data_IF_964597657635
#
_entry.id   IF_964597657635
#
_cell.length_a   1.000
_cell.length_b   1.000
_cell.length_c   1.000
_cell.angle_alpha   90.00
_cell.angle_beta   90.00
_cell.angle_gamma   90.00
#
_symmetry.space_group_name_H-M   'P 1'
#
loop_
_entity.id
_entity.type
_entity.pdbx_description
1 polymer ?
#
# COMPACT_ATOMS: atom_id res chain seq x y z
N UNK A 1 16.64 23.67 -2.41
CA UNK A 1 17.11 22.86 -2.25
C UNK A 1 16.23 21.67 -1.64
N UNK A 2 15.70 20.77 -1.73
CA UNK A 2 15.24 19.92 -0.47
C UNK A 2 16.06 18.58 -0.24
N UNK A 3 16.86 18.43 1.09
CA UNK A 3 17.54 17.32 1.39
C UNK A 3 16.88 16.51 0.99
N UNK A 4 17.10 15.22 0.81
CA UNK A 4 15.89 13.66 0.83
C UNK A 4 15.60 13.40 1.70
N UNK A 5 15.81 14.06 3.06
CA UNK A 5 14.67 14.12 4.10
C UNK A 5 13.54 14.55 3.93
N UNK A 6 13.36 15.62 3.50
CA UNK A 6 12.55 17.00 3.53
C UNK A 6 11.56 16.52 1.96
N UNK A 7 11.79 15.54 1.29
CA UNK A 7 11.24 15.12 0.60
C UNK A 7 10.30 13.94 0.76
N UNK A 8 11.17 13.00 2.05
CA UNK A 8 10.65 11.85 2.20
C UNK A 8 9.45 12.26 3.44
N UNK A 9 9.92 13.46 4.11
CA UNK A 9 8.88 14.04 4.92
C UNK A 9 7.68 14.54 3.80
N UNK A 10 7.87 15.23 3.11
CA UNK A 10 6.42 15.92 2.37
C UNK A 10 5.97 14.99 2.00
N UNK A 11 6.44 13.73 1.65
CA UNK A 11 5.43 12.78 0.65
C UNK A 11 5.19 12.01 2.05
N UNK A 12 5.48 11.24 3.01
CA UNK A 12 4.56 10.69 4.20
C UNK A 12 3.39 11.41 4.55
N UNK A 13 3.78 12.83 4.81
CA UNK A 13 3.03 13.89 4.88
C UNK A 13 1.09 13.64 4.15
N UNK A 14 1.79 13.85 2.88
CA UNK A 14 0.88 14.33 2.02
C UNK A 14 0.69 12.80 1.62
N UNK A 15 0.96 11.81 2.32
CA UNK A 15 0.40 10.43 1.58
C UNK A 15 -1.10 10.10 2.99
N UNK A 16 -0.61 10.67 3.99
CA UNK A 16 -1.38 10.19 4.89
C UNK A 16 -2.36 11.37 5.10
N UNK A 17 -2.36 12.89 5.06
CA UNK A 17 -3.31 13.60 4.62
C UNK A 17 -4.84 13.32 3.93
N UNK A 18 -3.78 12.09 2.78
CA UNK A 18 -5.77 11.68 2.25
C UNK A 18 -6.90 10.85 2.89
N UNK A 19 -6.10 10.54 4.13
CA UNK A 19 -6.80 9.91 5.37
C UNK A 19 -7.42 10.33 6.37
N UNK A 20 -7.28 11.86 6.05
CA UNK A 20 -7.31 12.98 7.03
C UNK A 20 -6.59 12.77 8.00
N UNK A 21 -5.29 12.73 8.44
CA UNK A 21 -4.60 11.70 9.05
C UNK A 21 -3.38 12.38 9.38
N UNK A 22 -3.34 13.57 9.86
CA UNK A 22 -2.62 14.42 10.59
C UNK A 22 -1.47 13.07 11.76
N UNK A 23 -0.07 14.06 11.34
CA UNK A 23 0.72 13.08 12.22
C UNK A 23 1.73 13.32 13.12
N UNK A 24 1.71 12.49 14.64
CA UNK A 24 2.54 12.82 15.04
C UNK A 24 4.27 12.91 14.74
N UNK A 25 5.07 13.03 15.60
CA UNK A 25 6.69 13.11 15.00
C UNK A 25 7.27 11.45 14.88
N UNK A 26 6.69 10.97 15.84
CA UNK A 26 6.85 9.45 16.22
C UNK A 26 6.14 8.62 14.83
N UNK A 27 5.24 8.75 14.20
CA UNK A 27 4.49 8.58 13.60
C UNK A 27 5.09 8.84 12.13
N UNK A 28 5.61 10.11 11.79
CA UNK A 28 6.37 10.58 10.65
C UNK A 28 7.42 9.72 10.77
N UNK A 29 8.93 9.60 11.86
CA UNK A 29 9.92 8.87 12.20
C UNK A 29 9.38 7.03 11.64
N UNK A 30 8.66 6.65 12.02
CA UNK A 30 8.43 5.43 11.96
C UNK A 30 8.03 4.99 10.41
N UNK A 31 6.58 6.06 9.62
CA UNK A 31 6.34 5.72 8.45
C UNK A 31 7.22 6.47 7.55
N UNK A 32 8.43 7.11 7.42
CA UNK A 32 9.19 7.56 6.45
C UNK A 32 9.22 7.07 5.50
N UNK A 33 8.94 7.43 3.84
CA UNK A 33 8.52 6.98 2.90
C UNK A 33 9.99 6.45 2.01
N UNK A 34 10.54 5.32 1.68
CA UNK A 34 11.96 5.26 1.05
C UNK A 34 12.89 5.52 2.21
N UNK A 35 13.14 6.21 2.38
CA UNK A 35 14.61 6.32 2.95
C UNK A 35 14.31 6.23 5.03
N UNK A 36 15.50 5.92 5.34
CA UNK A 36 15.95 6.02 6.57
C UNK A 36 16.54 7.24 7.42
N UNK A 37 15.81 7.96 8.10
CA UNK A 37 16.49 9.28 8.74
C UNK A 37 16.13 9.09 10.41
N UNK A 38 17.29 9.26 11.22
CA UNK A 38 17.65 9.45 12.68
C UNK A 38 16.65 10.67 13.02
N UNK A 39 16.48 10.54 14.46
CA UNK A 39 15.32 11.41 15.38
C UNK A 39 15.91 12.84 15.19
N UNK A 40 17.32 13.18 15.92
CA UNK A 40 17.60 14.42 15.31
C UNK A 40 17.28 14.86 14.15
N UNK A 41 18.11 14.50 12.91
CA UNK A 41 17.50 14.92 11.73
C UNK A 41 16.41 14.74 10.94
N UNK A 42 15.66 14.17 11.92
CA UNK A 42 13.58 14.72 11.48
C UNK A 42 13.57 15.78 12.21
N UNK A 43 13.96 16.25 13.36
CA UNK A 43 13.64 16.92 13.87
C UNK A 43 14.27 18.48 13.25
N UNK A 44 15.29 18.45 12.34
CA UNK A 44 15.56 19.58 11.82
C UNK A 44 15.01 19.87 10.50
N UNK A 45 14.71 18.33 10.09
CA UNK A 45 13.77 18.46 8.65
C UNK A 45 12.70 19.12 9.23
N UNK A 46 11.74 18.71 10.05
CA UNK A 46 10.38 19.15 10.11
C UNK A 46 10.37 20.82 10.40
N UNK A 47 11.59 21.17 11.23
CA UNK A 47 11.64 22.77 11.58
C UNK A 47 11.92 23.33 9.96
N UNK A 48 12.83 23.15 9.38
CA UNK A 48 12.96 23.18 8.21
C UNK A 48 11.76 23.69 7.23
N UNK A 49 11.42 22.71 6.72
CA UNK A 49 10.12 22.16 6.28
C UNK A 49 8.45 23.34 6.93
N UNK A 50 8.60 23.39 8.38
CA UNK A 50 7.81 24.27 8.92
C UNK A 50 8.19 26.39 8.39
N UNK A 51 9.54 26.44 8.46
CA UNK A 51 9.83 27.90 8.01
C UNK A 51 9.58 28.34 6.41
N UNK A 52 9.75 27.35 5.71
CA UNK A 52 9.10 27.10 4.54
C UNK A 52 7.68 27.17 4.23
N UNK A 53 6.70 27.31 5.15
CA UNK A 53 5.46 26.68 4.95
C UNK A 53 4.76 25.92 4.26
N UNK A 54 5.66 25.11 4.10
CA UNK A 54 4.54 23.46 3.83
C UNK A 54 4.15 22.61 4.53
N UNK A 55 4.81 22.83 5.67
CA UNK A 55 4.13 21.51 7.25
C UNK A 55 3.63 22.92 8.37
N UNK A 56 2.46 22.66 8.95
CA UNK A 56 2.89 23.09 10.60
C UNK A 56 2.28 21.82 11.37
N UNK A 57 2.95 22.66 12.74
CA UNK A 57 2.53 21.74 13.83
C UNK A 57 1.62 22.14 14.67
N UNK A 58 0.73 21.51 14.71
CA UNK A 58 -0.69 21.69 15.61
C UNK A 58 -1.38 21.26 17.10
N UNK A 59 -0.93 21.74 17.79
CA UNK A 59 -1.13 20.62 19.08
C UNK A 59 -0.21 19.33 19.13
N UNK A 60 1.16 19.09 18.74
CA UNK A 60 1.75 18.36 18.22
C UNK A 60 1.46 17.03 16.90
N UNK A 61 0.32 17.46 16.54
CA UNK A 61 0.43 16.79 15.06
C UNK A 61 1.37 17.61 13.92
N UNK A 62 1.71 17.79 13.10
CA UNK A 62 1.76 17.90 11.63
C UNK A 62 1.28 17.41 10.76
N UNK A 63 0.73 18.75 9.90
CA UNK A 63 -0.22 18.33 8.83
C UNK A 63 0.29 19.63 7.89
N UNK A 64 0.02 19.65 6.36
CA UNK A 64 0.49 20.63 5.58
C UNK A 64 -0.29 21.83 5.85
N UNK A 65 0.58 23.30 5.63
CA UNK A 65 -0.12 24.66 5.79
C UNK A 65 -1.14 24.74 5.58
N UNK A 66 -1.37 24.32 3.80
CA UNK A 66 -2.38 24.51 3.07
C UNK A 66 -3.02 23.61 3.22
N UNK A 67 -4.43 23.66 3.91
CA UNK A 67 -5.71 22.85 3.53
C UNK A 67 -6.48 22.68 4.74
N UNK A 68 -7.64 21.82 5.10
CA UNK A 68 -8.45 21.96 6.17
C UNK A 68 -7.72 21.50 7.42
N UNK A 69 -7.90 22.01 8.46
CA UNK A 69 -8.02 21.66 10.08
C UNK A 69 -8.20 20.70 10.00
N UNK A 70 -7.47 19.37 9.92
CA UNK A 70 -7.94 18.17 10.23
C UNK A 70 -7.81 17.40 11.60
N UNK A 71 -6.81 18.70 12.98
CA UNK A 71 -6.66 18.00 14.25
C UNK A 71 -7.73 17.72 15.25
N UNK A 72 -9.04 18.61 14.59
CA UNK A 72 -10.19 18.33 15.52
C UNK A 72 -10.60 16.58 15.19
N UNK A 73 -10.46 16.76 14.21
CA UNK A 73 -11.37 15.27 13.74
C UNK A 73 -10.17 14.02 13.97
N UNK A 74 -9.38 14.29 14.03
CA UNK A 74 -8.38 13.52 14.21
C UNK A 74 -8.46 12.97 15.71
N UNK A 75 -8.66 13.77 16.83
CA UNK A 75 -8.71 13.88 18.00
C UNK A 75 -10.26 12.48 18.54
N UNK A 76 -11.44 13.56 17.72
CA UNK A 76 -12.44 13.10 17.84
C UNK A 76 -12.64 11.68 16.79
N UNK A 77 -12.24 10.49 16.08
CA UNK A 77 -12.19 9.79 15.48
C UNK A 77 -11.01 9.16 16.21
N UNK A 78 -10.15 9.10 17.11
CA UNK A 78 -9.33 8.46 18.00
C UNK A 78 -10.57 7.99 19.29
N UNK A 79 -11.42 9.35 19.84
CA UNK A 79 -12.24 8.63 21.32
C UNK A 79 -12.87 7.64 20.26
N UNK A 80 -13.77 7.86 19.00
CA UNK A 80 -14.34 6.53 18.57
C UNK A 80 -14.13 5.77 18.47
N UNK A 81 -12.44 5.61 18.31
CA UNK A 81 -11.38 4.60 18.44
C UNK A 81 -11.20 3.54 19.99
N UNK A 82 -11.64 4.18 20.97
CA UNK A 82 -11.41 3.87 21.95
C UNK A 82 -12.79 2.48 22.39
N UNK A 83 -14.14 3.24 21.75
CA UNK A 83 -14.90 2.35 22.14
C UNK A 83 -14.97 1.04 21.23
N UNK A 84 -14.48 1.38 20.38
CA UNK A 84 -14.32 -0.33 19.11
C UNK A 84 -13.05 -0.82 19.70
N UNK A 85 -12.16 -0.36 20.67
CA UNK A 85 -10.87 -0.95 21.03
C UNK A 85 -11.87 -2.41 21.96
N UNK A 86 -12.71 -1.43 22.90
CA UNK A 86 -13.74 -2.43 23.80
C UNK A 86 -14.51 -3.41 23.07
N UNK A 87 -14.61 -3.64 21.80
CA UNK A 87 -15.55 -4.27 21.10
C UNK A 87 -14.71 -5.41 20.77
N UNK A 88 -12.95 -4.98 20.45
CA UNK A 88 -12.39 -5.92 19.71
C UNK A 88 -11.89 -7.14 21.17
N UNK A 89 -11.80 -6.46 22.32
CA UNK A 89 -11.60 -7.17 23.67
C UNK A 89 -12.94 -7.99 23.61
N UNK A 90 -14.21 -8.03 23.59
CA UNK A 90 -15.61 -8.71 22.71
C UNK A 90 -15.03 -9.70 22.49
N UNK A 91 -14.49 -9.32 21.24
CA UNK A 91 -14.25 -10.34 20.08
C UNK A 91 -13.29 -11.22 20.82
N UNK A 92 -12.37 -11.16 21.06
CA UNK A 92 -11.11 -12.25 21.54
C UNK A 92 -11.96 -12.86 23.21
N UNK A 93 -12.96 -12.60 23.43
CA UNK A 93 -13.62 -13.54 25.00
C UNK A 93 -14.25 -14.50 24.13
N UNK A 94 -14.92 -14.04 22.65
CA UNK A 94 -15.84 -14.72 21.77
C UNK A 94 -15.07 -15.75 21.24
N UNK A 95 -13.87 -15.32 20.41
CA UNK A 95 -13.30 -16.12 19.46
C UNK A 95 -11.95 -17.13 19.90
N UNK A 96 -11.52 -16.60 21.25
CA UNK A 96 -10.20 -16.87 21.65
C UNK A 96 -10.11 -18.32 22.36
N UNK A 97 -10.96 -18.94 22.71
CA UNK A 97 -11.05 -20.48 23.12
C UNK A 97 -11.36 -20.82 21.53
N UNK A 98 -11.09 -21.14 20.95
CA UNK A 98 -11.33 -21.47 19.47
C UNK A 98 -9.57 -22.00 19.61
N UNK A 99 -9.14 -23.00 19.81
CA UNK A 99 -8.05 -23.71 19.92
C UNK A 99 -6.53 -23.56 18.63
N UNK A 100 -7.22 -23.61 17.37
CA UNK A 100 -6.21 -23.44 16.59
C UNK A 100 -6.27 -22.19 15.78
N UNK A 101 -7.18 -21.09 16.38
CA UNK A 101 -6.79 -19.28 16.15
C UNK A 101 -5.37 -19.53 16.72
N UNK A 102 -4.30 -18.70 15.75
CA UNK A 102 -3.19 -18.49 16.38
C UNK A 102 -2.48 -16.98 16.43
N UNK A 103 -3.49 -16.31 15.65
CA UNK A 103 -3.64 -14.70 15.65
C UNK A 103 -4.50 -14.16 15.23
N UNK A 104 -5.17 -13.17 16.27
CA UNK A 104 -6.08 -12.16 15.82
C UNK A 104 -5.28 -10.57 15.87
N UNK A 105 -5.35 -9.91 14.81
CA UNK A 105 -5.26 -8.68 14.32
C UNK A 105 -5.88 -7.52 13.61
N UNK A 106 -5.82 -6.59 14.28
CA UNK A 106 -7.02 -5.11 13.91
C UNK A 106 -5.98 -4.76 12.74
N UNK A 107 -6.57 -4.42 11.45
CA UNK A 107 -6.55 -3.60 10.65
C UNK A 107 -6.75 -2.22 9.79
N UNK A 108 -6.63 -1.78 9.32
CA UNK A 108 -7.40 -0.62 8.33
C UNK A 108 -7.69 0.94 9.49
N UNK A 109 -8.70 1.51 9.66
CA UNK A 109 -8.79 2.48 10.40
C UNK A 109 -8.33 2.40 11.85
N UNK A 110 -9.14 1.27 12.51
CA UNK A 110 -9.16 1.57 13.80
C UNK A 110 -7.63 0.78 14.21
N UNK A 111 -6.95 0.61 13.39
CA UNK A 111 -5.36 -0.25 13.80
C UNK A 111 -4.27 1.13 14.45
N UNK A 112 -4.86 2.54 13.80
CA UNK A 112 -4.51 3.77 13.74
C UNK A 112 -5.49 4.82 14.18
N UNK A 113 -6.42 4.09 14.69
CA UNK A 113 -7.32 5.22 15.88
C UNK A 113 -7.96 6.08 14.85
N UNK A 114 -8.38 6.07 13.68
CA UNK A 114 -8.90 6.79 13.08
C UNK A 114 -10.16 6.43 12.33
N UNK A 115 -11.11 5.98 12.60
CA UNK A 115 -12.47 5.37 12.72
C UNK A 115 -13.40 6.27 12.92
N UNK A 116 -14.48 6.09 11.64
CA UNK A 116 -15.73 7.23 11.85
C UNK A 116 -17.03 6.12 12.59
N UNK A 117 -17.83 6.95 13.50
CA UNK A 117 -19.12 6.44 14.07
C UNK A 117 -19.45 4.99 13.21
N UNK A 118 -19.54 5.31 12.05
CA UNK A 118 -20.15 4.37 11.27
C UNK A 118 -18.43 2.96 10.87
N UNK A 119 -17.78 3.23 10.93
CA UNK A 119 -16.92 1.83 10.02
C UNK A 119 -17.02 1.18 10.92
N UNK A 120 -16.84 -0.07 9.99
CA UNK A 120 -17.03 -2.02 10.53
C UNK A 120 -15.07 -1.99 11.33
N UNK A 121 -15.10 -2.95 12.28
CA UNK A 121 -13.55 -3.29 12.55
C UNK A 121 -13.01 -4.32 11.99
N UNK A 122 -12.13 -3.85 11.08
CA UNK A 122 -11.11 -4.63 9.69
C UNK A 122 -10.42 -5.60 10.71
N UNK A 123 -10.56 -6.91 10.73
CA UNK A 123 -9.91 -8.20 11.54
C UNK A 123 -9.40 -9.26 10.25
N UNK A 124 -7.94 -9.17 10.68
CA UNK A 124 -7.33 -10.52 10.05
C UNK A 124 -7.10 -11.80 10.84
N UNK A 125 -7.50 -12.65 10.44
CA UNK A 125 -7.32 -13.81 11.07
C UNK A 125 -6.21 -14.58 10.98
N UNK A 126 -5.55 -15.20 11.49
CA UNK A 126 -4.30 -16.28 11.29
C UNK A 126 -5.19 -17.46 12.26
N UNK A 127 -5.25 -18.84 11.68
CA UNK A 127 -4.98 -20.11 11.98
C UNK A 127 -4.19 -21.17 12.22
N UNK A 128 -4.21 -22.35 12.71
CA UNK A 128 -3.95 -23.50 12.00
C UNK A 128 -3.13 -23.52 10.73
N UNK A 129 -2.95 -24.49 9.73
CA UNK A 129 -2.98 -24.90 9.20
C UNK A 129 -4.35 -26.01 8.75
N UNK A 130 -5.00 -26.27 7.45
CA UNK A 130 -6.58 -26.86 7.14
C UNK A 130 -7.24 -26.29 8.24
N UNK A 131 -7.64 -25.14 8.54
CA UNK A 131 -8.43 -24.88 9.76
C UNK A 131 -9.27 -23.24 9.41
N UNK A 132 -8.79 -22.94 7.96
CA UNK A 132 -9.49 -21.60 7.62
C UNK A 132 -10.70 -21.81 7.76
N UNK A 133 -11.46 -22.52 6.71
CA UNK A 133 -12.83 -22.96 6.48
C UNK A 133 -13.35 -23.17 7.42
N UNK A 134 -13.32 -24.02 8.56
CA UNK A 134 -13.47 -24.59 9.92
C UNK A 134 -14.09 -23.34 10.49
N UNK A 135 -12.69 -22.82 10.66
CA UNK A 135 -12.79 -21.23 11.63
C UNK A 135 -13.62 -20.47 11.30
N UNK A 136 -13.76 -20.20 9.83
CA UNK A 136 -14.80 -19.10 9.26
C UNK A 136 -16.53 -19.55 9.80
N UNK A 137 -16.63 -20.36 9.96
CA UNK A 137 -18.18 -21.21 10.10
C UNK A 137 -18.48 -20.46 11.68
N UNK A 138 -17.02 -21.29 12.75
CA UNK A 138 -17.35 -20.89 14.38
C UNK A 138 -17.27 -19.59 14.52
N UNK A 139 -16.14 -18.64 14.11
CA UNK A 139 -16.64 -17.16 14.12
C UNK A 139 -17.62 -17.08 13.80
N UNK A 140 -18.31 -16.69 12.13
CA UNK A 140 -19.72 -16.46 11.26
C UNK A 140 -20.35 -16.81 12.91
N UNK A 141 -21.06 -18.23 13.28
CA UNK A 141 -22.19 -18.56 14.12
C UNK A 141 -21.46 -17.54 15.28
N UNK A 142 -20.32 -17.89 16.02
CA UNK A 142 -20.69 -17.16 17.49
C UNK A 142 -20.40 -15.35 17.58
N UNK A 143 -20.17 -14.60 15.39
CA UNK A 143 -20.41 -13.15 15.80
C UNK A 143 -21.72 -12.89 15.38
N UNK A 144 -22.53 -14.04 14.58
CA UNK A 144 -24.03 -13.82 14.76
C UNK A 144 -24.81 -14.27 15.71
N UNK A 145 -24.03 -14.87 17.15
CA UNK A 145 -25.08 -15.27 18.08
C UNK A 145 -24.97 -13.80 19.11
N UNK A 146 -24.06 -13.50 18.68
CA UNK A 146 -23.65 -11.89 19.60
C UNK A 146 -24.11 -10.66 18.88
N UNK A 147 -25.20 -10.54 18.03
CA UNK A 147 -25.62 -9.60 17.27
C UNK A 147 -24.57 -8.65 16.52
N UNK A 148 -23.21 -9.12 16.22
CA UNK A 148 -22.20 -8.69 15.60
C UNK A 148 -21.81 -8.55 14.30
N UNK A 149 -22.41 -9.77 13.02
CA UNK A 149 -22.17 -10.05 12.08
C UNK A 149 -23.16 -9.57 11.12
N UNK A 150 -23.11 -8.35 10.74
CA UNK A 150 -23.81 -7.79 9.49
C UNK A 150 -24.75 -8.48 8.91
N UNK A 151 -25.84 -8.09 8.83
CA UNK A 151 -27.18 -8.84 8.13
C UNK A 151 -27.24 -8.26 7.21
N UNK A 152 -27.72 -8.31 6.55
CA UNK A 152 -28.21 -7.95 4.75
C UNK A 152 -29.01 -7.17 4.92
N UNK A 153 -29.53 -6.15 5.55
CA UNK A 153 -30.49 -5.38 6.03
C UNK A 153 -29.48 -4.04 6.71
N UNK A 154 -28.38 -4.71 7.10
CA UNK A 154 -27.35 -3.47 7.20
C UNK A 154 -27.06 -2.08 8.24
N UNK A 155 -28.23 -2.60 9.06
CA UNK A 155 -27.91 -1.78 9.87
C UNK A 155 -27.36 -1.84 11.56
N UNK A 156 -26.22 -2.92 11.51
CA UNK A 156 -25.73 -2.81 12.79
C UNK A 156 -24.67 -2.42 12.94
N UNK A 157 -24.26 -1.15 13.84
CA UNK A 157 -22.81 -0.37 14.06
C UNK A 157 -22.04 -1.33 14.55
N UNK A 158 -20.88 -1.24 14.62
CA UNK A 158 -19.53 -1.73 15.29
C UNK A 158 -19.59 -3.27 14.48
N UNK A 159 -19.83 -3.60 13.61
CA UNK A 159 -19.76 -4.89 12.73
C UNK A 159 -18.45 -5.46 12.64
N UNK A 160 -18.08 -6.89 13.30
CA UNK A 160 -17.32 -7.44 13.50
C UNK A 160 -16.61 -8.12 11.43
N UNK A 161 -15.60 -7.23 11.12
CA UNK A 161 -15.13 -7.43 9.40
C UNK A 161 -14.05 -8.12 9.93
N UNK A 162 -13.81 -9.80 9.27
CA UNK A 162 -12.63 -10.47 8.82
C UNK A 162 -12.65 -10.51 7.51
N UNK A 163 -11.54 -9.47 7.01
CA UNK A 163 -11.33 -9.00 6.26
C UNK A 163 -10.46 -9.94 5.05
N UNK A 164 -9.54 -10.55 6.45
CA UNK A 164 -8.17 -11.50 5.90
C UNK A 164 -8.73 -12.32 6.79
N UNK A 165 -8.05 -13.61 6.18
CA UNK A 165 -7.89 -14.60 6.70
C UNK A 165 -6.77 -15.90 5.84
N UNK A 166 -5.45 -16.44 6.65
CA UNK A 166 -4.31 -16.67 6.59
C UNK A 166 -4.32 -17.82 7.36
N UNK A 167 -3.51 -18.90 7.20
CA UNK A 167 -2.85 -19.98 7.87
C UNK A 167 -1.37 -19.36 8.34
N UNK A 168 -1.21 -19.87 9.26
CA UNK A 168 0.42 -19.34 9.81
C UNK A 168 1.87 -20.05 8.82
N UNK A 169 1.46 -20.41 8.21
CA UNK A 169 2.30 -21.14 7.06
C UNK A 169 2.49 -20.00 5.57
N UNK A 170 1.31 -19.25 5.34
CA UNK A 170 1.11 -18.44 4.24
C UNK A 170 1.02 -17.04 4.98
N UNK A 171 1.73 -16.28 5.49
CA UNK A 171 1.22 -14.70 6.34
C UNK A 171 2.02 -13.66 5.39
N UNK A 172 2.76 -14.14 4.00
CA UNK A 172 3.46 -13.32 2.76
C UNK A 172 2.08 -12.69 2.46
N UNK A 173 1.86 -11.20 2.34
CA UNK A 173 1.41 -10.80 1.18
C UNK A 173 1.71 -11.22 -0.25
N UNK A 174 0.54 -11.51 -1.62
CA UNK A 174 0.90 -12.00 -2.61
C UNK A 174 2.04 -10.69 -3.39
N UNK A 175 2.59 -11.28 -4.22
CA UNK A 175 3.53 -10.31 -5.21
C UNK A 175 2.84 -8.62 -5.70
N UNK A 176 1.67 -9.28 -6.06
CA UNK A 176 0.97 -8.77 -7.16
C UNK A 176 -0.13 -7.63 -6.39
N UNK A 177 -0.14 -7.65 -4.70
CA UNK A 177 -0.53 -6.63 -3.88
C UNK A 177 0.56 -6.14 -3.00
N UNK A 178 1.70 -6.08 -3.05
CA UNK A 178 2.75 -5.53 -2.88
C UNK A 178 2.56 -3.96 -2.99
N UNK A 179 2.85 -2.95 -2.44
CA UNK A 179 2.49 -1.66 -2.83
C UNK A 179 3.12 -0.62 -1.25
N UNK A 180 2.93 0.52 -1.81
CA UNK A 180 2.78 1.52 -0.98
C UNK A 180 1.65 1.32 0.40
N UNK A 181 0.17 1.20 -0.12
CA UNK A 181 -0.83 1.24 0.56
C UNK A 181 -0.74 -0.35 1.75
N UNK A 182 -0.51 -1.43 0.97
CA UNK A 182 -0.33 -2.59 1.78
C UNK A 182 0.75 -2.53 2.52
N UNK A 183 1.95 -1.65 2.77
CA UNK A 183 2.80 -1.31 3.16
C UNK A 183 2.58 -1.07 4.68
N UNK A 184 1.86 0.26 4.15
CA UNK A 184 1.22 0.69 5.27
C UNK A 184 0.41 -0.14 5.95
N UNK A 185 -0.41 -0.99 5.52
CA UNK A 185 -1.66 -1.52 6.06
C UNK A 185 -0.58 -2.92 7.51
N UNK A 186 0.94 -3.27 6.48
CA UNK A 186 1.33 -4.48 7.40
C UNK A 186 1.96 -3.74 8.42
N UNK A 187 2.55 -2.43 8.66
CA UNK A 187 2.85 -1.57 9.63
C UNK A 187 2.24 -0.97 10.73
N UNK A 188 0.53 -0.95 9.93
CA UNK A 188 -0.41 -0.38 11.10
C UNK A 188 -1.10 -1.75 11.69
N UNK A 189 -1.10 -2.66 11.24
CA UNK A 189 -1.45 -4.03 11.90
C UNK A 189 -1.46 -4.32 13.30
N UNK A 190 -2.02 -4.16 13.63
CA UNK A 190 -2.05 -4.36 15.95
C UNK A 190 -2.44 -5.48 16.21
N UNK A 191 -1.48 -6.37 16.62
CA UNK A 191 -1.72 -7.77 16.98
C UNK A 191 -2.65 -8.09 18.41
N UNK A 192 -3.90 -8.53 18.77
CA UNK A 192 -4.75 -8.17 19.89
C UNK A 192 -4.46 -9.81 20.37
N UNK A 193 -3.95 -10.60 19.87
CA UNK A 193 -3.57 -12.42 20.08
C UNK A 193 -2.49 -12.66 19.15
N UNK A 194 -1.79 -13.39 19.92
CA UNK A 194 -0.34 -13.40 18.98
C UNK A 194 -0.14 -14.84 19.44
N UNK A 195 -0.05 -16.38 19.65
CA UNK A 195 0.08 -17.41 19.94
C UNK A 195 1.07 -18.17 18.90
N UNK A 196 2.37 -18.25 19.35
CA UNK A 196 3.06 -19.01 18.68
C UNK A 196 3.77 -17.74 17.58
N UNK A 197 4.13 -16.74 17.78
CA UNK A 197 4.63 -15.72 17.46
C UNK A 197 4.40 -15.42 15.81
N UNK A 198 3.06 -15.13 15.63
CA UNK A 198 2.37 -14.85 14.35
C UNK A 198 3.20 -13.47 13.92
N UNK A 199 3.24 -12.61 14.70
CA UNK A 199 3.21 -11.15 14.83
C UNK A 199 4.87 -11.58 13.88
N UNK A 200 5.70 -11.75 14.81
CA UNK A 200 7.32 -11.87 14.15
C UNK A 200 7.11 -12.42 13.00
N UNK A 201 6.51 -13.89 12.49
CA UNK A 201 6.68 -14.43 11.36
C UNK A 201 5.32 -13.72 10.22
N UNK A 202 5.02 -13.04 10.61
CA UNK A 202 3.93 -12.18 9.98
C UNK A 202 4.65 -10.84 8.82
N UNK A 203 5.79 -10.43 10.17
CA UNK A 203 6.67 -9.41 9.67
C UNK A 203 8.11 -9.82 8.99
N UNK A 204 8.25 -11.14 9.07
CA UNK A 204 9.28 -12.24 8.58
C UNK A 204 8.83 -12.37 7.23
N UNK A 205 7.95 -12.38 6.44
CA UNK A 205 6.77 -13.08 5.89
C UNK A 205 6.46 -11.76 4.82
N UNK A 206 6.74 -10.64 5.43
CA UNK A 206 6.58 -9.07 4.80
C UNK A 206 7.18 -8.04 4.29
N UNK A 207 8.94 -8.80 4.90
CA UNK A 207 10.19 -8.14 4.83
C UNK A 207 10.27 -7.17 3.41
N UNK A 208 9.35 -7.32 2.78
CA UNK A 208 9.92 -5.93 1.32
C UNK A 208 9.35 -5.01 1.74
N UNK A 209 8.36 -4.81 2.66
CA UNK A 209 8.15 -3.39 3.12
C UNK A 209 8.97 -2.90 3.79
N UNK A 210 10.06 -3.06 4.13
CA UNK A 210 11.57 -2.60 4.73
C UNK A 210 11.86 -2.11 3.54
N UNK A 211 11.65 -1.55 1.68
CA UNK A 211 12.31 -1.78 0.40
C UNK A 211 11.04 0.06 0.85
N UNK A 212 10.16 -0.21 1.62
CA UNK A 212 8.99 1.42 1.20
C UNK A 212 9.28 2.22 2.59
N UNK A 213 9.12 1.07 3.74
CA UNK A 213 9.17 1.89 5.23
C UNK A 213 10.72 1.61 5.73
N UNK A 214 11.22 2.15 5.84
CA UNK A 214 12.95 1.35 6.00
C UNK A 214 12.96 1.88 7.59
N UNK A 215 12.10 2.99 8.20
CA UNK A 215 12.48 3.54 9.64
C UNK A 215 11.71 2.16 10.83
N UNK A 216 10.15 1.98 9.90
CA UNK A 216 9.52 1.13 10.70
C UNK A 216 9.93 -0.04 11.19
N UNK A 217 10.60 -1.05 10.23
CA UNK A 217 11.17 -2.39 10.75
C UNK A 217 12.51 -2.24 11.48
N UNK A 218 13.14 -1.24 11.09
CA UNK A 218 14.75 -1.09 11.94
C UNK A 218 14.25 -0.93 13.70
N UNK A 219 13.01 -0.54 13.76
CA UNK A 219 12.48 0.13 15.40
C UNK A 219 12.00 -1.56 15.62
N UNK A 220 11.09 -2.22 14.88
CA UNK A 220 10.31 -3.49 15.22
C UNK A 220 11.34 -4.27 15.40
N UNK A 221 12.13 -4.68 14.84
CA UNK A 221 13.41 -5.74 14.91
C UNK A 221 14.20 -5.87 15.82
N UNK A 222 14.62 -4.91 16.22
CA UNK A 222 15.33 -4.91 17.49
C UNK A 222 14.48 -4.75 19.03
N UNK A 223 13.73 -5.17 19.00
CA UNK A 223 12.47 -5.36 20.52
C UNK A 223 12.28 -6.93 19.92
N UNK A 224 12.16 -7.42 19.09
CA UNK A 224 11.83 -8.86 18.78
C UNK A 224 12.78 -9.66 18.90
N UNK A 225 14.33 -9.36 18.85
CA UNK A 225 15.23 -10.26 19.28
C UNK A 225 15.47 -10.61 21.06
N UNK A 226 15.48 -9.52 21.85
CA UNK A 226 14.93 -9.52 23.03
C UNK A 226 13.57 -10.97 23.69
N UNK A 227 12.83 -11.19 23.12
CA UNK A 227 11.60 -12.07 23.09
C UNK A 227 12.03 -13.38 22.79
N UNK A 228 13.23 -13.50 21.77
CA UNK A 228 13.29 -14.82 21.71
C UNK A 228 14.11 -16.10 22.44
N UNK A 229 14.94 -15.20 24.18
CA UNK A 229 14.89 -15.88 25.03
C UNK A 229 14.10 -16.93 25.92
N UNK A 230 12.85 -16.19 26.03
CA UNK A 230 11.70 -16.28 27.12
C UNK A 230 10.71 -17.59 26.37
N UNK A 231 10.74 -17.83 25.30
CA UNK A 231 9.49 -18.91 25.08
C UNK A 231 10.18 -19.59 24.12
N UNK A 232 10.56 -20.93 25.12
CA UNK A 232 10.88 -22.34 25.14
C UNK A 232 10.03 -22.74 26.05
N UNK A 233 9.07 -22.96 25.77
CA UNK A 233 7.94 -23.70 27.05
C UNK A 233 6.79 -24.75 26.49
N UNK A 234 7.20 -25.60 25.99
CA UNK A 234 6.12 -26.92 26.41
C UNK A 234 4.93 -26.64 25.52
N UNK A 235 4.55 -27.84 25.03
CA UNK A 235 3.06 -28.28 24.41
C UNK A 235 3.65 -29.97 24.10
N UNK A 236 3.78 -30.94 25.29
CA UNK A 236 3.82 -32.40 24.55
C UNK A 236 2.15 -32.41 25.48
N UNK A 237 1.47 -33.47 24.67
CA UNK A 237 0.36 -34.23 24.98
C UNK A 237 -0.53 -34.92 23.72
N UNK A 238 -1.03 -35.74 23.36
CA UNK A 238 -0.74 -37.21 23.42
C UNK A 238 -1.22 -37.78 21.84
N UNK A 239 -0.54 -38.50 21.32
CA UNK A 239 -0.41 -38.46 19.93
C UNK A 239 -1.64 -39.21 19.05
N UNK A 240 -2.38 -40.37 19.33
CA UNK A 240 -3.35 -40.66 18.60
C UNK A 240 -4.86 -40.44 18.55
N UNK A 241 -5.41 -40.15 19.39
CA UNK A 241 -6.39 -39.58 19.35
C UNK A 241 -6.48 -37.56 18.81
N UNK A 242 -5.86 -37.12 19.12
CA UNK A 242 -5.24 -36.17 19.26
C UNK A 242 -5.16 -36.17 17.05
N UNK A 243 -4.13 -37.22 16.55
CA UNK A 243 -4.25 -37.94 15.01
C UNK A 243 -5.32 -37.57 14.19
N UNK A 244 -6.30 -38.49 14.81
CA UNK A 244 -7.89 -39.16 14.91
C UNK A 244 -8.67 -38.09 14.33
N UNK A 245 -8.93 -36.89 15.28
CA UNK A 245 -9.39 -35.80 15.38
C UNK A 245 -9.10 -34.80 14.43
N UNK A 246 -7.40 -34.54 14.33
CA UNK A 246 -6.75 -33.76 13.33
C UNK A 246 -7.47 -34.07 11.99
N UNK A 247 -7.35 -35.48 11.62
CA UNK A 247 -7.30 -36.09 10.50
C UNK A 247 -9.35 -35.76 10.04
N UNK A 248 -10.33 -35.75 11.45
CA UNK A 248 -11.31 -35.65 10.81
C UNK A 248 -11.96 -33.83 10.38
N UNK A 249 -10.93 -33.16 11.31
CA UNK A 249 -11.45 -32.27 11.13
C UNK A 249 -10.82 -31.12 9.57
N UNK A 250 -9.45 -32.01 9.04
CA UNK A 250 -8.92 -31.30 8.40
C UNK A 250 -10.13 -31.81 7.25
N UNK A 251 -10.95 -33.00 7.07
CA UNK A 251 -11.25 -33.72 5.94
C UNK A 251 -13.06 -32.39 6.41
N UNK A 252 -13.27 -32.03 7.44
CA UNK A 252 -14.28 -30.95 7.79
C UNK A 252 -14.60 -29.89 7.09
N UNK A 253 -12.63 -29.67 7.37
CA UNK A 253 -12.24 -27.64 6.51
C UNK A 253 -12.32 -27.87 5.17
N UNK A 254 -12.07 -28.94 4.77
CA UNK A 254 -11.77 -29.49 3.61
C UNK A 254 -13.51 -29.04 2.52
N UNK A 255 -14.33 -30.36 3.17
CA UNK A 255 -16.03 -29.96 2.97
C UNK A 255 -16.49 -28.71 3.40
N UNK A 256 -16.30 -27.81 4.05
CA UNK A 256 -16.41 -26.57 4.22
C UNK A 256 -15.51 -25.32 3.50
N UNK A 257 -14.80 -25.87 2.87
CA UNK A 257 -14.32 -24.80 1.99
C UNK A 257 -15.48 -24.90 0.59
N UNK A 258 -15.79 -26.22 -0.02
CA UNK A 258 -16.20 -26.69 -0.97
C UNK A 258 -17.48 -26.32 -0.88
N UNK A 259 -18.54 -26.49 0.15
CA UNK A 259 -19.82 -25.85 0.48
C UNK A 259 -19.68 -23.65 0.28
N UNK A 260 -18.77 -23.43 0.80
CA UNK A 260 -18.93 -22.12 1.21
C UNK A 260 -17.88 -21.12 -0.28
N UNK A 261 -17.24 -22.31 -0.92
CA UNK A 261 -16.59 -21.78 -2.37
C UNK A 261 -17.62 -21.72 -3.07
N UNK A 262 -18.40 -22.92 -3.44
CA UNK A 262 -19.78 -23.01 -4.29
C UNK A 262 -21.14 -21.71 -3.86
N UNK A 263 -21.13 -21.75 -3.01
CA UNK A 263 -22.08 -20.43 -2.48
C UNK A 263 -21.47 -19.08 -2.98
N UNK A 264 -20.10 -18.61 -2.66
CA UNK A 264 -19.44 -17.50 -3.09
C UNK A 264 -18.71 -17.41 -4.63
N UNK A 265 -18.94 -18.40 -5.63
CA UNK A 265 -18.54 -18.42 -6.42
C UNK A 265 -19.04 -17.67 -7.38
N UNK A 266 -20.53 -17.23 -7.03
CA UNK A 266 -21.46 -16.22 -7.98
C UNK A 266 -21.18 -15.04 -7.58
N UNK A 267 -21.02 -14.85 -6.62
CA UNK A 267 -20.49 -13.08 -5.85
C UNK A 267 -18.64 -12.85 -5.89
N UNK A 268 -17.77 -13.33 -6.01
CA UNK A 268 -16.46 -13.41 -6.01
C UNK A 268 -16.27 -12.56 -7.26
N UNK A 269 -16.48 -11.52 -6.92
CA UNK A 269 -16.22 -10.14 -8.45
C UNK A 269 -14.36 -10.45 -8.14
N UNK A 270 -13.69 -10.07 -6.77
CA UNK A 270 -12.12 -9.34 -7.01
C UNK A 270 -11.46 -10.57 -5.92
N UNK A 271 -12.53 -11.04 -5.19
CA UNK A 271 -11.94 -11.56 -3.66
C UNK A 271 -10.77 -12.63 -4.04
N UNK A 272 -9.45 -12.97 -3.60
CA UNK A 272 -8.53 -14.24 -3.56
C UNK A 272 -8.77 -14.97 -2.64
N UNK A 273 -9.83 -16.39 -2.72
CA UNK A 273 -10.18 -17.35 -1.87
C UNK A 273 -9.46 -18.76 -2.53
N UNK A 274 -8.76 -19.61 -1.47
CA UNK A 274 -8.03 -20.85 -1.56
C UNK A 274 -8.17 -21.30 -0.19
N UNK A 275 -8.00 -22.49 -0.01
CA UNK A 275 -7.91 -23.89 1.34
C UNK A 275 -6.90 -22.66 2.07
N UNK A 276 -6.33 -21.89 2.19
CA UNK A 276 -4.62 -21.45 3.35
C UNK A 276 -5.03 -19.99 3.54
N UNK A 277 -6.31 -19.54 2.46
CA UNK A 277 -5.91 -17.83 2.69
C UNK A 277 -7.64 -17.16 1.63
N UNK A 278 -7.88 -16.22 2.44
CA UNK A 278 -9.05 -15.61 1.81
C UNK A 278 -9.47 -14.24 2.06
N UNK A 279 -9.01 -13.50 0.91
CA UNK A 279 -8.98 -12.32 1.21
C UNK A 279 -10.54 -11.42 0.53
N UNK A 280 -10.95 -10.32 1.45
CA UNK A 280 -12.29 -10.03 1.46
C UNK A 280 -12.17 -8.32 1.48
N UNK A 281 -11.59 -7.87 0.81
CA UNK A 281 -10.97 -6.62 0.14
C UNK A 281 -12.69 -6.00 -0.70
N UNK A 282 -13.32 -5.02 -0.10
CA UNK A 282 -14.81 -4.35 -0.48
C UNK A 282 -14.38 -2.61 -1.80
N UNK A 283 -13.07 -3.02 -1.67
CA UNK A 283 -12.47 -1.58 -3.02
C UNK A 283 -11.39 -1.64 -3.18
N UNK A 284 -11.00 -1.53 -4.61
CA UNK A 284 -9.58 -1.06 -5.66
C UNK A 284 -9.26 0.57 -5.28
N UNK A 285 -9.29 1.29 -3.98
CA UNK A 285 -9.06 2.14 -3.61
C UNK A 285 -7.63 3.01 -3.93
N UNK A 286 -6.16 1.40 -4.48
CA UNK A 286 -5.42 2.27 -4.92
C UNK A 286 -5.46 3.70 -5.83
N UNK A 287 -5.86 3.32 -6.84
CA UNK A 287 -6.03 4.58 -8.19
C UNK A 287 -6.19 5.86 -7.33
N UNK A 288 -7.05 5.99 -6.98
CA UNK A 288 -7.87 7.29 -6.02
C UNK A 288 -6.95 7.74 -4.99
N UNK A 289 -6.60 6.73 -4.45
CA UNK A 289 -5.48 7.05 -3.32
C UNK A 289 -4.44 7.65 -3.99
N UNK A 290 -3.70 6.98 -4.80
CA UNK A 290 -2.59 7.93 -5.67
C UNK A 290 -2.95 8.76 -6.46
N UNK A 291 -4.35 9.23 -7.36
CA UNK A 291 -4.74 10.64 -7.67
C UNK A 291 -4.37 11.81 -6.62
N UNK A 292 -5.63 11.35 -5.53
CA UNK A 292 -5.54 12.18 -4.59
C UNK A 292 -4.06 12.90 -3.44
N UNK A 293 -2.74 11.97 -3.64
CA UNK A 293 -1.66 11.85 -3.45
C UNK A 293 -0.82 12.84 -4.39
N UNK A 294 -0.69 12.67 -5.27
CA UNK A 294 -0.17 13.14 -6.39
C UNK A 294 -0.96 14.92 -6.76
N UNK A 295 -2.17 15.11 -6.36
CA UNK A 295 -2.48 16.33 -5.85
C UNK A 295 -2.18 17.14 -4.86
N UNK A 296 -1.88 16.32 -3.77
CA UNK A 296 -1.72 17.11 -2.46
C UNK A 296 -0.43 17.13 -3.02
N UNK A 297 0.61 16.46 -3.69
CA UNK A 297 1.70 17.18 -3.52
C UNK A 297 2.11 18.42 -4.73
N UNK A 298 0.89 18.56 -5.63
CA UNK A 298 1.04 19.81 -6.52
C UNK A 298 0.83 21.09 -5.78
N UNK A 299 -0.17 20.46 -4.73
CA UNK A 299 -0.71 21.91 -3.59
C UNK A 299 0.47 22.60 -3.46
N UNK A 300 1.45 21.75 -2.68
CA UNK A 300 2.48 21.87 -1.95
C UNK A 300 4.21 22.13 -3.20
N UNK A 301 3.83 21.95 -4.58
CA UNK A 301 4.76 22.02 -5.65
C UNK A 301 4.38 23.81 -6.11
N UNK A 302 3.53 24.27 -5.68
CA UNK A 302 2.90 25.91 -5.89
C UNK A 302 3.71 26.61 -5.11
N UNK A 303 5.58 26.33 -4.79
CA UNK A 303 6.09 27.05 -4.72
C UNK A 303 7.39 27.12 -5.66
N UNK A 304 6.91 27.51 -6.97
CA UNK A 304 7.83 27.89 -8.23
C UNK A 304 8.63 26.48 -8.47
N UNK A 305 8.07 25.66 -8.18
CA UNK A 305 9.05 24.63 -8.87
C UNK A 305 8.98 24.04 -9.85
N UNK A 306 9.77 23.66 -10.91
CA UNK A 306 9.38 23.31 -12.16
C UNK A 306 9.61 21.96 -12.59
N UNK A 307 7.93 21.35 -12.44
CA UNK A 307 7.94 19.70 -12.34
C UNK A 307 8.20 19.10 -14.10
N UNK A 308 8.60 18.24 -14.34
CA UNK A 308 8.87 17.56 -15.46
C UNK A 308 8.36 16.39 -15.42
N UNK A 309 7.42 16.06 -16.00
CA UNK A 309 6.47 14.74 -16.52
C UNK A 309 7.51 13.95 -17.78
N UNK A 310 7.54 12.99 -17.29
CA UNK A 310 8.01 11.72 -18.00
C UNK A 310 6.99 10.57 -18.49
N UNK A 311 6.77 10.06 -19.76
CA UNK A 311 5.50 8.87 -20.07
C UNK A 311 6.22 7.71 -20.61
N UNK A 312 5.85 6.50 -20.33
CA UNK A 312 6.45 5.61 -21.13
C UNK A 312 6.57 3.86 -20.68
N UNK A 313 7.15 3.15 -21.44
CA UNK A 313 7.24 1.64 -21.05
C UNK A 313 7.73 1.39 -19.50
N UNK A 314 9.27 1.87 -20.18
CA UNK A 314 10.54 1.40 -19.04
C UNK A 314 10.65 -0.20 -18.74
N UNK A 315 10.47 -1.00 -20.28
CA UNK A 315 10.32 -2.29 -20.47
C UNK A 315 11.99 -2.73 -20.27
N UNK A 316 12.12 -3.60 -19.26
CA UNK A 316 13.76 -3.96 -19.18
C UNK A 316 14.72 -3.22 -18.68
N UNK A 317 14.38 -2.60 -17.97
CA UNK A 317 15.07 -1.05 -17.49
C UNK A 317 16.44 -1.08 -17.45
N UNK A 318 17.14 -0.47 -18.34
CA UNK A 318 18.11 -0.13 -18.76
C UNK A 318 18.96 0.60 -19.21
N UNK A 319 20.16 1.34 -19.21
CA UNK A 319 21.26 2.57 -19.58
C UNK A 319 20.28 3.45 -20.40
N UNK A 320 19.84 3.66 -21.50
CA UNK A 320 19.31 4.67 -22.39
C UNK A 320 17.66 4.89 -21.84
N UNK A 321 17.10 4.06 -20.88
CA UNK A 321 16.14 4.78 -19.84
C UNK A 321 16.71 5.52 -19.26
N UNK A 322 17.84 5.07 -18.10
CA UNK A 322 18.38 5.94 -17.11
C UNK A 322 18.83 7.56 -18.10
N UNK A 323 19.84 6.86 -18.56
CA UNK A 323 20.25 8.23 -19.42
C UNK A 323 19.09 9.49 -19.75
N UNK A 324 18.09 8.59 -20.52
CA UNK A 324 16.60 9.95 -20.56
C UNK A 324 16.61 10.50 -19.43
N UNK A 325 16.14 9.83 -19.10
CA UNK A 325 15.34 9.87 -17.23
C UNK A 325 16.84 11.16 -16.82
N UNK A 326 18.01 10.60 -16.22
CA UNK A 326 19.19 11.56 -16.00
C UNK A 326 18.77 13.27 -16.87
N UNK A 327 18.56 12.97 -18.35
CA UNK A 327 18.44 14.32 -18.79
C UNK A 327 17.10 15.12 -18.95
N UNK A 328 16.23 14.47 -18.51
CA UNK A 328 14.95 14.66 -18.43
C UNK A 328 14.83 15.51 -17.01
N UNK A 329 15.33 15.04 -15.89
CA UNK A 329 15.32 15.10 -14.94
C UNK A 329 16.12 16.98 -14.43
N UNK A 330 17.23 17.49 -15.71
CA UNK A 330 17.23 18.62 -15.95
C UNK A 330 17.02 19.78 -16.33
N UNK A 331 15.48 19.26 -16.69
CA UNK A 331 14.49 20.27 -17.18
C UNK A 331 14.10 20.84 -15.99
N UNK A 332 14.13 20.62 -14.81
CA UNK A 332 12.96 21.30 -13.84
C UNK A 332 13.86 20.29 -12.34
N UNK A 333 12.93 21.11 -11.61
CA UNK A 333 13.54 20.32 -10.10
C UNK A 333 12.92 18.86 -9.53
N UNK A 334 11.78 18.82 -10.04
CA UNK A 334 10.85 17.82 -9.82
C UNK A 334 10.56 16.51 -11.08
N UNK A 335 11.25 15.44 -11.16
CA UNK A 335 10.56 14.38 -12.29
C UNK A 335 9.65 13.63 -12.09
N UNK A 336 8.61 13.49 -12.90
CA UNK A 336 7.54 12.54 -12.42
C UNK A 336 7.53 11.68 -13.20
N UNK A 337 7.34 10.50 -13.33
CA UNK A 337 7.27 9.22 -14.42
C UNK A 337 6.02 8.44 -14.55
N UNK A 338 4.88 8.65 -15.70
CA UNK A 338 4.09 7.52 -15.49
C UNK A 338 4.47 6.53 -16.76
N UNK A 339 3.55 5.36 -16.00
CA UNK A 339 4.35 4.01 -16.71
C UNK A 339 3.20 3.29 -17.52
N UNK A 340 3.41 2.71 -18.79
CA UNK A 340 2.51 2.34 -19.35
C UNK A 340 2.02 0.95 -18.73
N UNK A 341 0.18 0.52 -18.97
CA UNK A 341 0.09 -0.82 -18.28
C UNK A 341 0.30 -2.06 -18.84
N UNK A 342 0.39 -2.69 -18.61
CA UNK A 342 0.73 -3.93 -19.35
C UNK A 342 -0.29 -4.62 -20.47
N UNK A 343 -1.47 -4.53 -20.31
CA UNK A 343 -2.60 -4.55 -21.27
C UNK A 343 -2.11 -3.57 -22.76
N UNK A 344 -1.82 -2.48 -22.06
CA UNK A 344 -2.04 -1.23 -23.17
C UNK A 344 -0.54 -1.69 -23.81
N UNK A 345 0.47 -2.26 -23.16
CA UNK A 345 1.86 -2.35 -23.43
C UNK A 345 1.23 -3.97 -24.67
N UNK A 346 0.67 -4.49 -24.35
CA UNK A 346 0.53 -5.72 -25.30
C UNK A 346 0.20 -5.25 -26.30
N UNK A 347 -1.39 -4.44 -26.50
CA UNK A 347 -2.08 -3.87 -27.50
C UNK A 347 -0.96 -2.96 -28.75
N UNK A 348 -0.19 -2.69 -27.99
CA UNK A 348 0.78 -1.38 -28.86
C UNK A 348 1.85 -2.66 -29.34
N UNK A 349 2.51 -3.42 -28.99
CA UNK A 349 3.73 -3.91 -29.18
C UNK A 349 3.54 -5.21 -29.09
N UNK A 350 2.80 -6.33 -29.17
CA UNK A 350 2.40 -7.58 -28.91
C UNK A 350 2.13 -8.44 -27.73
N UNK A 351 1.69 -9.32 -28.17
CA UNK A 351 1.51 -9.91 -26.47
C UNK A 351 2.44 -10.74 -25.57
N UNK A 352 3.80 -10.89 -26.70
CA UNK A 352 4.95 -10.50 -25.57
C UNK A 352 5.98 -9.73 -24.77
N UNK A 353 5.48 -8.55 -25.18
CA UNK A 353 5.84 -7.62 -24.42
C UNK A 353 4.44 -6.59 -23.67
N UNK A 354 4.71 -6.36 -22.11
CA UNK A 354 6.32 -6.12 -21.98
C UNK A 354 6.49 -7.67 -21.42
N UNK A 355 8.50 -7.35 -21.24
CA UNK A 355 8.48 -8.69 -20.39
C UNK A 355 8.45 -8.59 -18.80
N UNK A 356 8.96 -7.13 -18.60
CA UNK A 356 8.44 -6.67 -17.07
C UNK A 356 7.53 -6.11 -16.52
N UNK A 357 6.82 -7.08 -15.67
CA UNK A 357 5.02 -6.44 -15.76
C UNK A 357 5.40 -5.15 -15.30
N UNK A 358 4.06 -4.21 -15.01
CA UNK A 358 3.98 -2.91 -14.90
C UNK A 358 4.52 -2.67 -13.32
N UNK A 359 4.52 -3.32 -12.72
CA UNK A 359 4.69 -3.37 -10.84
C UNK A 359 6.29 -3.71 -10.88
N UNK A 360 6.85 -4.70 -11.67
CA UNK A 360 8.67 -4.31 -11.95
C UNK A 360 9.50 -3.41 -12.06
N UNK A 361 8.20 -2.90 -13.39
CA UNK A 361 8.61 -1.44 -13.85
C UNK A 361 8.82 -0.31 -13.04
N UNK A 362 7.51 -0.33 -12.48
CA UNK A 362 6.87 0.95 -11.44
C UNK A 362 8.96 0.42 -9.79
N UNK A 363 8.91 -0.71 -9.62
CA UNK A 363 9.67 -0.50 -8.45
C UNK A 363 10.99 -0.17 -9.19
N UNK A 364 11.57 -0.50 -10.81
CA UNK A 364 12.97 -0.27 -10.78
C UNK A 364 12.54 1.64 -11.08
N UNK A 365 11.65 2.04 -11.83
CA UNK A 365 12.37 3.26 -11.71
C UNK A 365 11.84 3.84 -10.72
N UNK A 366 11.21 3.59 -9.32
CA UNK A 366 10.89 4.09 -7.71
C UNK A 366 12.52 3.98 -7.17
N UNK A 367 13.56 2.91 -7.44
CA UNK A 367 14.82 3.11 -6.72
C UNK A 367 15.47 4.09 -7.46
N UNK A 368 15.73 4.39 -9.09
CA UNK A 368 16.36 5.30 -9.77
C UNK A 368 16.48 6.78 -9.33
N UNK A 369 17.74 7.37 -8.74
CA UNK A 369 17.92 8.64 -7.86
C UNK A 369 16.98 9.49 -8.87
N UNK A 370 17.19 10.01 -9.33
CA UNK A 370 16.59 10.92 -10.43
C UNK A 370 15.16 10.95 -10.83
N UNK A 371 14.54 10.07 -10.35
CA UNK A 371 12.90 10.10 -10.92
C UNK A 371 12.42 10.10 -9.18
N UNK A 372 12.25 11.35 -8.87
CA UNK A 372 11.51 11.85 -7.53
C UNK A 372 10.07 11.27 -7.39
N UNK A 373 9.37 10.88 -8.29
CA UNK A 373 8.02 9.94 -8.37
C UNK A 373 7.80 9.03 -9.33
N UNK A 374 6.86 7.67 -9.11
CA UNK A 374 6.38 7.27 -10.62
C UNK A 374 5.38 6.47 -10.06
N UNK A 375 4.37 6.50 -11.26
CA UNK A 375 2.83 5.75 -11.37
C UNK A 375 2.60 5.02 -12.84
N UNK A 376 1.81 4.20 -12.19
CA UNK A 376 1.17 3.56 -13.12
C UNK A 376 0.01 4.46 -14.28
N UNK A 377 0.29 4.77 -15.50
CA UNK A 377 -0.90 5.33 -16.34
C UNK A 377 -2.17 4.64 -15.99
N UNK A 378 -3.11 5.07 -16.66
CA UNK A 378 -4.69 4.38 -16.71
C UNK A 378 -4.88 3.62 -17.52
N UNK A 379 -5.75 2.50 -17.34
CA UNK A 379 -5.89 1.38 -18.71
C UNK A 379 -6.24 2.12 -20.11
N UNK A 380 -7.52 3.16 -19.81
CA UNK A 380 -7.78 3.85 -21.13
C UNK A 380 -6.68 5.04 -21.26
N UNK A 381 -5.92 5.37 -21.88
CA UNK A 381 -4.94 6.63 -22.55
C UNK A 381 -4.18 6.42 -23.81
N UNK A 382 -5.55 6.27 -24.77
CA UNK A 382 -5.07 6.45 -26.44
C UNK A 382 -5.34 7.75 -26.88
N UNK A 383 -6.34 8.47 -26.42
CA UNK A 383 -6.61 9.46 -26.61
C UNK A 383 -6.39 10.82 -26.32
N UNK A 384 -5.95 12.27 -27.51
CA UNK A 384 -5.71 13.73 -26.89
C UNK A 384 -6.63 13.98 -25.52
N UNK A 385 -7.82 13.34 -25.33
CA UNK A 385 -8.49 13.70 -24.25
C UNK A 385 -8.02 13.06 -22.94
N UNK A 386 -7.55 11.80 -23.16
CA UNK A 386 -7.02 11.73 -21.30
C UNK A 386 -5.68 11.83 -21.15
N UNK A 387 -4.89 12.50 -22.97
CA UNK A 387 -3.62 12.82 -21.69
C UNK A 387 -3.63 14.33 -21.42
N UNK A 388 -4.77 14.98 -22.04
CA UNK A 388 -4.96 16.54 -21.68
C UNK A 388 -5.18 15.98 -20.05
N UNK A 389 -6.48 15.55 -19.78
CA UNK A 389 -6.96 14.76 -18.25
C UNK A 389 -5.33 14.98 -17.60
N UNK A 390 -4.75 13.63 -18.09
CA UNK A 390 -3.62 13.63 -17.38
C UNK A 390 -2.37 15.05 -17.16
N UNK A 391 -2.33 15.86 -18.11
CA UNK A 391 -1.69 17.41 -17.97
C UNK A 391 -2.42 18.24 -17.26
N UNK A 392 -3.33 18.64 -17.20
CA UNK A 392 -4.46 19.37 -16.46
C UNK A 392 -4.53 18.86 -15.09
N UNK A 393 -4.55 17.40 -14.49
CA UNK A 393 -3.66 16.64 -13.44
C UNK A 393 -2.80 17.23 -12.62
N UNK A 394 -1.66 17.01 -13.57
CA UNK A 394 -0.35 16.94 -13.38
C UNK A 394 0.21 18.26 -13.18
N UNK A 395 -0.12 19.79 -14.44
CA UNK A 395 -0.02 20.98 -14.55
C UNK A 395 1.66 20.92 -14.63
N UNK A 396 2.52 19.66 -15.56
CA UNK A 396 4.21 19.80 -15.20
C UNK A 396 4.37 21.05 -16.28
N UNK A 397 5.44 22.12 -16.10
CA UNK A 397 5.93 22.80 -17.09
C UNK A 397 6.74 22.12 -18.24
N UNK A 398 6.87 21.25 -18.16
CA UNK A 398 7.62 20.16 -19.41
C UNK A 398 7.17 19.09 -19.27
N UNK A 399 6.90 18.73 -20.40
CA UNK A 399 6.76 17.05 -20.93
C UNK A 399 7.80 16.89 -21.73
N UNK A 400 8.68 15.93 -21.09
CA UNK A 400 10.18 15.31 -21.56
C UNK A 400 9.66 14.30 -22.47
N UNK A 401 10.60 14.09 -23.74
CA UNK A 401 10.56 13.03 -24.61
C UNK A 401 11.97 13.06 -25.37
N UNK A 402 11.55 11.97 -25.54
CA UNK A 402 12.85 11.52 -26.62
C UNK A 402 12.47 12.01 -28.54
N UNK A 403 13.58 11.91 -29.06
CA UNK A 403 13.97 12.37 -30.55
C UNK A 403 13.28 11.20 -31.48
N UNK A 404 12.71 10.63 -30.92
CA UNK A 404 11.53 9.87 -31.73
C UNK A 404 10.00 9.20 -31.39
N UNK A 405 9.36 10.00 -30.19
CA UNK A 405 8.52 10.60 -29.62
C UNK A 405 7.89 10.12 -30.75
N UNK A 406 6.43 9.26 -30.86
CA UNK A 406 5.25 9.82 -32.30
C UNK A 406 4.39 11.24 -31.42
N UNK A 407 3.95 11.50 -32.70
CA UNK A 407 2.72 12.84 -32.20
C UNK A 407 3.33 13.71 -31.54
N UNK A 408 4.59 13.94 -31.81
CA UNK A 408 5.20 15.30 -30.81
C UNK A 408 4.44 16.94 -30.93
N UNK A 409 4.16 16.93 -32.28
CA UNK A 409 3.43 18.60 -32.43
C UNK A 409 1.79 18.26 -31.76
N UNK A 410 1.49 17.03 -31.31
CA UNK A 410 -0.01 16.94 -30.88
C UNK A 410 0.27 17.21 -29.18
N UNK A 411 1.30 16.67 -29.00
CA UNK A 411 1.86 16.97 -27.09
C UNK A 411 2.54 18.26 -27.16
N UNK A 412 2.81 18.97 -27.95
CA UNK A 412 3.15 19.97 -27.90
C UNK A 412 2.06 21.05 -27.91
N UNK A 413 0.84 20.61 -28.37
CA UNK A 413 -0.31 21.38 -28.75
C UNK A 413 -0.95 21.31 -27.25
N UNK A 414 -0.98 20.28 -26.95
CA UNK A 414 -2.01 19.85 -25.22
C UNK A 414 -1.33 20.37 -24.08
N UNK A 415 0.54 20.16 -24.01
CA UNK A 415 1.21 21.33 -23.26
C UNK A 415 0.87 22.75 -23.50
N UNK A 416 0.83 23.33 -24.42
CA UNK A 416 0.61 24.60 -24.42
C UNK A 416 -0.47 24.94 -23.49
N UNK A 417 -1.72 23.75 -23.81
CA UNK A 417 -3.40 24.03 -23.11
C UNK A 417 -3.16 24.37 -21.55
N UNK A 418 -1.95 23.80 -21.10
CA UNK A 418 -1.80 23.47 -19.48
C UNK A 418 -0.71 24.66 -18.99
N UNK A 419 -0.26 25.23 -20.11
CA UNK A 419 1.01 26.25 -19.81
C UNK A 419 2.19 25.96 -19.26
N UNK A 420 2.26 24.76 -19.87
CA UNK A 420 3.59 24.23 -20.28
C UNK A 420 4.33 23.72 -22.05
N UNK A 421 5.04 22.76 -21.80
CA UNK A 421 5.90 22.94 -23.17
C UNK A 421 6.16 21.22 -23.14
N UNK A 422 6.41 20.98 -24.32
CA UNK A 422 6.58 19.46 -24.74
C UNK A 422 8.14 19.68 -25.25
N UNK A 423 9.04 18.62 -25.02
CA UNK A 423 10.82 19.50 -25.37
C UNK A 423 10.97 17.73 -25.54
N UNK A 424 11.77 17.60 -26.78
CA UNK A 424 13.08 16.90 -26.90
C UNK A 424 14.19 16.84 -26.00
N UNK A 425 14.75 16.08 -25.33
CA UNK A 425 15.63 16.06 -24.25
C UNK A 425 16.61 14.88 -24.22
N UNK A 426 16.55 14.31 -25.36
CA UNK A 426 17.36 13.03 -25.74
C UNK A 426 17.46 12.03 -26.81
N UNK A 427 18.36 12.33 -27.53
CA UNK A 427 18.30 11.86 -28.73
C UNK A 427 18.53 10.12 -28.53
N UNK A 428 17.40 9.37 -28.58
CA UNK A 428 17.78 7.86 -28.40
C UNK A 428 18.74 6.76 -29.46
N UNK A 429 19.87 6.51 -28.76
CA UNK A 429 20.65 5.54 -29.45
C UNK A 429 20.03 4.74 -30.30
N UNK A 430 19.50 4.33 -31.79
CA UNK A 430 18.29 3.16 -31.78
C UNK A 430 19.05 1.39 -31.72
N UNK A 431 20.59 1.71 -31.43
CA UNK A 431 21.11 0.27 -31.52
C UNK A 431 20.92 -0.21 -29.76
N UNK A 432 20.40 0.19 -28.70
CA UNK A 432 20.15 -0.41 -27.45
C UNK A 432 18.59 -0.04 -27.06
N UNK A 433 18.31 -0.92 -27.64
CA UNK A 433 16.16 -1.11 -27.07
C UNK A 433 15.91 -2.48 -26.72
N UNK A 434 14.80 -2.70 -26.37
CA UNK A 434 14.57 -3.88 -25.22
C UNK A 434 14.64 -5.11 -26.56
N UNK A 435 13.74 -4.82 -27.56
CA UNK A 435 13.96 -5.48 -28.73
C UNK A 435 15.23 -6.45 -28.81
N UNK A 436 16.40 -5.40 -28.98
CA UNK A 436 17.81 -6.10 -29.32
C UNK A 436 18.50 -6.87 -28.11
N UNK A 437 17.88 -6.13 -26.51
CA UNK A 437 18.43 -6.33 -25.73
C UNK A 437 17.76 -8.58 -25.56
N UNK A 438 16.94 -9.15 -25.92
CA UNK A 438 16.32 -10.08 -25.89
C UNK A 438 16.78 -10.49 -27.30
N UNK A 439 17.67 -10.58 -27.65
CA UNK A 439 18.41 -11.13 -29.04
C UNK A 439 19.78 -11.41 -28.49
N UNK A 440 20.00 -10.58 -27.68
CA UNK A 440 21.53 -11.31 -26.64
C UNK A 440 21.64 -12.09 -25.81
N UNK A 441 20.77 -12.65 -25.26
CA UNK A 441 19.80 -13.66 -24.24
C UNK A 441 19.34 -15.27 -25.22
#
# INVERSE_FOLDING_TARGET
MLIFSEAAVLLTITYSDQFKFPLTKKEIAQRLIKISVTENKLGETLINLSKLNLIENKGGFWKLSKGTDQVKNRLRRANYSQQKWLEVDKLLSVIGWIPWIRGVAVTGSLAVDNVTVNDDIDLMLVVAPQRLWLSRVLVSLSSLWVGKRRTWQGNEENSWCFNLWLDDKHLGLPKNKRNLYSAYEVCQTKWMLDKAGIEKKFYQNNYWVKNLLPNYFNSKLIGASKIIEAEKSGYESAPILRFIGRKILSILDFLTFSIQYFYMYSHMSREKVSLSNAYFHPRSTKGQIYEKWFSSLKQIQSQDRRVVLVTGVFDLFHQEHQNFLRKAKLEGDLLVVGIETDDRVKKNKGLSRPIDDQQKRLQQLQLFPVVDLAFILPEKFDTAQEHLALLKLIKPQVLAVSSHTPYLEEKQRLMKKVGGEARVVYRQNPDISTTRLTKLT
#
